data_IF_942645291114
#
_entry.id   IF_942645291114
#
_cell.length_a   1.000
_cell.length_b   1.000
_cell.length_c   1.000
_cell.angle_alpha   90.00
_cell.angle_beta   90.00
_cell.angle_gamma   90.00
#
_symmetry.space_group_name_H-M   'P 1'
#
loop_
_entity.id
_entity.type
_entity.pdbx_description
1 polymer ?
#
# COMPACT_ATOMS: atom_id res chain seq x y z
N UNK A 1 0.68 7.30 12.35
CA UNK A 1 1.02 6.21 10.95
C UNK A 1 0.58 6.47 9.77
N UNK A 2 -0.97 7.29 9.64
CA UNK A 2 -1.05 7.90 8.28
C UNK A 2 0.13 8.53 7.75
N UNK A 3 0.65 9.95 8.02
CA UNK A 3 1.68 10.72 7.57
C UNK A 3 3.31 9.66 7.51
N UNK A 4 3.31 8.57 8.21
CA UNK A 4 4.62 8.04 7.90
C UNK A 4 3.85 7.09 6.62
N UNK A 5 3.04 6.26 6.36
CA UNK A 5 2.58 6.11 5.00
C UNK A 5 2.85 6.77 4.15
N UNK A 6 2.26 8.00 4.39
CA UNK A 6 2.39 9.11 2.82
C UNK A 6 3.96 9.34 2.65
N UNK A 7 4.50 9.76 4.16
CA UNK A 7 6.34 9.75 4.12
C UNK A 7 6.85 8.94 3.20
N UNK A 8 6.22 7.37 3.13
CA UNK A 8 7.10 6.24 2.47
C UNK A 8 6.42 6.15 1.03
N UNK A 9 5.82 6.48 0.86
CA UNK A 9 4.75 6.09 -0.73
C UNK A 9 5.66 7.39 -1.51
N UNK A 10 6.04 8.82 -0.98
CA UNK A 10 6.53 10.15 -1.76
C UNK A 10 8.17 9.27 -1.87
N UNK A 11 8.71 8.88 -0.77
CA UNK A 11 10.43 8.13 -1.21
C UNK A 11 10.06 7.67 -2.11
N UNK A 12 8.88 6.32 -2.02
CA UNK A 12 8.96 5.56 -3.38
C UNK A 12 8.99 6.11 -4.74
N UNK A 13 7.80 6.94 -4.71
CA UNK A 13 8.39 7.64 -6.27
C UNK A 13 9.20 8.00 -6.82
N UNK A 14 10.21 8.59 -5.87
CA UNK A 14 11.76 9.18 -6.30
C UNK A 14 12.80 8.11 -5.96
N UNK A 15 12.53 7.11 -6.03
CA UNK A 15 13.55 6.00 -5.77
C UNK A 15 13.48 5.42 -6.70
N UNK A 16 15.06 4.92 -7.10
CA UNK A 16 14.96 3.53 -7.96
C UNK A 16 14.37 2.29 -7.88
N UNK A 17 13.95 1.86 -9.14
CA UNK A 17 13.66 0.24 -9.16
C UNK A 17 13.16 -0.91 -8.79
N UNK A 18 14.86 -0.65 -7.83
CA UNK A 18 15.21 -1.96 -7.21
C UNK A 18 14.93 -1.28 -5.89
N UNK A 19 15.07 -0.48 -5.59
CA UNK A 19 14.69 -0.12 -3.42
C UNK A 19 13.19 0.15 -3.85
N UNK A 20 12.59 0.50 -5.00
CA UNK A 20 10.95 0.57 -4.88
C UNK A 20 10.33 -0.15 -3.98
N UNK A 21 10.93 -1.72 -4.24
CA UNK A 21 9.88 -2.80 -4.23
C UNK A 21 9.84 -2.72 -2.16
N UNK A 22 11.18 -2.57 -1.78
CA UNK A 22 11.34 -2.07 -0.37
C UNK A 22 10.40 -1.55 0.63
N UNK A 23 10.42 -0.37 -0.29
CA UNK A 23 9.73 1.05 0.18
C UNK A 23 7.59 0.59 -0.02
N UNK A 24 7.31 0.06 -0.98
CA UNK A 24 6.10 -0.39 -1.21
C UNK A 24 5.64 -1.66 -0.30
N UNK A 25 6.54 -2.46 0.07
CA UNK A 25 6.43 -3.66 1.26
C UNK A 25 6.04 -3.15 2.73
N UNK A 26 7.11 -1.72 2.60
CA UNK A 26 6.77 -0.97 3.70
C UNK A 26 5.74 -0.11 4.48
N UNK A 27 5.06 0.33 3.04
CA UNK A 27 3.48 0.80 2.57
C UNK A 27 2.52 0.38 3.14
N UNK A 28 2.35 -1.21 2.70
CA UNK A 28 1.71 -1.95 2.44
C UNK A 28 1.35 -2.69 3.65
N UNK A 29 2.19 -2.88 4.71
CA UNK A 29 2.49 -2.97 6.40
C UNK A 29 2.21 -1.93 7.29
N UNK A 30 2.63 -0.77 6.75
CA UNK A 30 1.97 0.45 7.40
C UNK A 30 0.03 1.00 7.18
N UNK A 31 0.11 0.58 6.19
CA UNK A 31 -1.69 0.45 5.79
C UNK A 31 -2.61 -0.52 6.30
N UNK A 32 -1.79 -1.71 6.85
CA UNK A 32 -2.15 -2.80 7.51
C UNK A 32 -2.46 -2.78 8.68
N UNK A 33 -1.81 -1.97 9.38
CA UNK A 33 -1.87 -1.00 10.43
C UNK A 33 -2.46 -0.45 10.99
N UNK A 34 -2.51 0.40 9.77
CA UNK A 34 -3.88 1.47 10.08
C UNK A 34 -5.30 1.31 10.01
N UNK A 35 -5.52 0.08 8.94
CA UNK A 35 -6.70 -0.88 9.43
C UNK A 35 -6.75 -0.93 10.41
N UNK A 36 -6.21 -1.99 11.05
CA UNK A 36 -6.28 -2.83 12.24
C UNK A 36 -6.75 -1.72 13.46
N UNK A 37 -5.86 -0.49 13.78
CA UNK A 37 -6.19 0.94 14.42
C UNK A 37 -7.50 1.22 14.47
N UNK A 38 -8.33 1.48 12.88
CA UNK A 38 -9.40 2.04 12.45
C UNK A 38 -10.70 0.64 13.14
N UNK A 39 -10.56 -0.88 12.80
CA UNK A 39 -11.22 -1.92 13.11
C UNK A 39 -11.31 -1.34 14.95
N UNK A 40 -10.09 -1.28 16.01
CA UNK A 40 -9.89 -1.27 16.84
C UNK A 40 -11.04 0.08 17.62
N UNK A 41 -10.51 1.53 16.68
CA UNK A 41 -11.66 2.74 17.20
C UNK A 41 -13.21 2.24 17.23
N UNK A 42 -13.45 0.94 15.94
CA UNK A 42 -14.75 1.14 15.41
C UNK A 42 -15.08 0.14 16.58
N UNK A 43 -14.50 -0.79 16.97
CA UNK A 43 -14.85 -1.90 18.78
C UNK A 43 -15.25 -1.28 19.36
N UNK A 44 -14.65 -0.42 19.40
CA UNK A 44 -14.53 0.35 21.21
C UNK A 44 -15.43 1.79 21.10
N UNK A 45 -16.32 1.69 19.82
CA UNK A 45 -17.42 2.89 19.88
C UNK A 45 -16.56 3.85 19.46
N UNK A 46 -15.56 4.16 19.83
CA UNK A 46 -14.73 5.75 19.21
C UNK A 46 -14.82 6.24 17.63
N UNK A 47 -15.38 4.94 16.95
CA UNK A 47 -15.57 6.10 15.07
C UNK A 47 -17.06 4.83 15.13
N UNK A 48 -18.19 5.86 14.84
CA UNK A 48 -19.43 5.53 13.94
C UNK A 48 -19.07 4.23 12.90
N UNK A 49 -19.90 3.84 12.89
CA UNK A 49 -20.33 3.04 11.63
C UNK A 49 -20.58 3.44 10.58
N UNK A 50 -21.06 4.56 10.11
CA UNK A 50 -20.85 4.91 8.89
C UNK A 50 -19.32 5.57 8.73
N UNK A 51 -18.51 6.13 9.59
CA UNK A 51 -17.42 6.38 9.18
C UNK A 51 -16.68 5.28 8.98
N UNK A 52 -16.45 4.65 10.06
CA UNK A 52 -15.81 3.14 9.85
C UNK A 52 -15.56 2.50 8.45
N UNK A 53 -17.19 2.12 7.74
CA UNK A 53 -17.18 1.59 6.39
C UNK A 53 -16.63 2.51 5.38
N UNK A 54 -16.91 3.81 5.08
CA UNK A 54 -16.70 5.34 4.32
C UNK A 54 -14.62 5.19 4.51
N UNK A 55 -14.07 5.04 5.49
CA UNK A 55 -12.90 4.74 5.96
C UNK A 55 -12.27 3.40 5.57
N UNK A 56 -12.51 2.51 6.00
CA UNK A 56 -11.97 1.14 5.69
C UNK A 56 -12.29 0.82 3.89
N UNK A 57 -13.34 1.39 3.00
CA UNK A 57 -13.21 1.04 1.97
C UNK A 57 -11.90 1.91 0.99
N UNK A 58 -11.82 3.39 1.57
CA UNK A 58 -10.85 3.93 0.93
C UNK A 58 -9.67 3.20 1.56
N UNK A 59 -9.03 2.52 2.51
CA UNK A 59 -8.07 1.59 3.04
C UNK A 59 -7.92 0.96 1.97
N UNK A 60 -9.04 -0.24 2.06
CA UNK A 60 -9.02 -0.95 0.83
C UNK A 60 -8.41 -0.90 -0.47
N UNK A 61 -9.04 0.48 -1.00
CA UNK A 61 -8.83 0.87 -2.26
C UNK A 61 -7.65 1.06 -2.36
N UNK A 62 -6.69 1.75 -1.75
CA UNK A 62 -5.51 2.11 -1.42
C UNK A 62 -4.89 0.85 -1.30
N UNK A 63 -5.16 -0.12 -0.78
CA UNK A 63 -4.41 -1.62 -0.49
C UNK A 63 -4.14 -2.28 -1.79
N UNK A 64 -5.47 -2.14 -2.40
CA UNK A 64 -5.44 -2.83 -4.02
C UNK A 64 -4.29 -2.24 -5.02
N UNK A 65 -4.53 -1.06 -5.05
CA UNK A 65 -3.20 0.12 -5.55
C UNK A 65 -1.46 -0.34 -5.41
N UNK A 66 -1.32 -0.64 -3.88
CA UNK A 66 -0.55 -0.32 -3.42
C UNK A 66 0.30 -1.80 -4.11
N UNK A 67 -1.03 -2.79 -3.93
CA UNK A 67 -0.48 -4.57 -4.09
C UNK A 67 -0.56 -4.37 -5.68
N UNK A 68 -1.21 -3.95 -6.62
CA UNK A 68 -1.42 -3.93 -8.02
C UNK A 68 0.49 -3.29 -8.22
N UNK A 69 1.09 -2.15 -7.82
CA UNK A 69 2.11 -1.86 -7.94
C UNK A 69 3.24 -2.75 -7.80
N UNK A 70 3.24 -2.86 -6.45
CA UNK A 70 4.52 -3.97 -6.10
C UNK A 70 4.51 -5.25 -7.15
N UNK A 71 3.02 -6.14 -7.79
CA UNK A 71 3.24 -7.15 -8.85
C UNK A 71 3.83 -6.32 -10.06
N UNK A 72 3.09 -5.05 -9.88
CA UNK A 72 3.85 -4.59 -11.88
C UNK A 72 5.68 -4.15 -11.24
N UNK A 73 6.11 -4.18 -10.57
CA UNK A 73 7.24 -3.88 -9.97
C UNK A 73 8.48 -5.22 -10.28
N UNK A 74 7.19 -6.23 -9.69
CA UNK A 74 8.14 -7.87 -9.58
C UNK A 74 8.08 -8.27 -10.83
N UNK A 75 6.93 -8.29 -11.83
CA UNK A 75 7.00 -8.19 -13.76
C UNK A 75 8.32 -7.53 -14.33
N UNK A 76 8.22 -6.57 -13.59
CA UNK A 76 9.88 -5.24 -13.87
C UNK A 76 11.10 -6.31 -14.22
N UNK A 77 11.20 -6.52 -12.64
CA UNK A 77 12.42 -6.91 -12.31
C UNK A 77 12.88 -8.34 -12.33
N UNK A 78 11.87 -9.52 -13.06
CA UNK A 78 11.76 -10.41 -13.70
C UNK A 78 12.62 -10.88 -14.76
N UNK A 79 13.32 -11.69 -14.81
CA UNK A 79 14.63 -11.46 -16.24
C UNK A 79 14.01 -12.11 -17.85
N UNK A 80 12.28 -12.59 -17.47
CA UNK A 80 11.80 -13.00 -18.36
C UNK A 80 11.48 -12.37 -19.58
N UNK A 81 11.45 -10.95 -19.62
CA UNK A 81 10.51 -10.49 -20.72
C UNK A 81 11.14 -9.89 -21.86
N UNK A 82 12.56 -9.75 -21.88
CA UNK A 82 13.81 -9.47 -23.05
C UNK A 82 14.17 -10.17 -23.98
N UNK A 83 13.06 -11.81 -24.00
CA UNK A 83 13.52 -11.85 -26.05
C UNK A 83 12.30 -12.41 -27.01
N UNK A 84 11.48 -11.64 -26.87
CA UNK A 84 10.45 -11.62 -28.31
C UNK A 84 10.39 -10.70 -28.77
N UNK A 85 11.31 -10.13 -29.21
CA UNK A 85 11.34 -9.46 -30.50
C UNK A 85 12.43 -9.58 -31.63
N UNK A 86 12.66 -10.88 -32.24
CA UNK A 86 13.23 -11.09 -33.14
C UNK A 86 12.33 -11.64 -34.41
#
# INVERSE_FOLDING_TARGET
>A
MFLKTLEILFRAQYTKTEVKSQYLVAAIGKLDLLKFFLQIGWENKLVDTKKYINLSEALEEIGRMLGGWKKGLETKLSPHNGREKQ
#
